data_IF_966145013651
#
_entry.id   IF_966145013651
#
_cell.length_a   1.000
_cell.length_b   1.000
_cell.length_c   1.000
_cell.angle_alpha   90.00
_cell.angle_beta   90.00
_cell.angle_gamma   90.00
#
_symmetry.space_group_name_H-M   'P 1'
#
loop_
_entity.id
_entity.type
_entity.pdbx_description
1 polymer ?
#
# COMPACT_ATOMS: atom_id res chain seq x y z
N UNK A 1 17.05 0.70 8.83
CA UNK A 1 17.74 1.19 8.91
C UNK A 1 18.05 2.33 9.01
N UNK A 2 18.69 2.83 9.86
CA UNK A 2 18.88 4.65 10.50
C UNK A 2 19.65 5.47 9.55
N UNK A 3 18.97 6.19 9.41
CA UNK A 3 20.26 7.33 8.68
C UNK A 3 21.59 7.72 9.19
N UNK A 4 22.70 7.85 8.50
CA UNK A 4 24.26 8.69 9.21
C UNK A 4 23.55 9.85 10.01
N UNK A 5 24.45 9.76 10.85
CA UNK A 5 24.13 10.67 12.14
C UNK A 5 24.51 12.46 11.58
N UNK A 6 23.93 13.04 12.06
CA UNK A 6 23.31 14.43 11.42
C UNK A 6 22.40 14.83 10.02
N UNK A 7 22.23 13.45 9.16
CA UNK A 7 20.67 13.90 8.31
C UNK A 7 19.52 13.73 9.04
N UNK A 8 18.80 14.49 9.16
CA UNK A 8 17.37 14.08 9.25
C UNK A 8 16.41 13.69 8.44
N UNK A 9 16.34 12.38 8.30
CA UNK A 9 15.43 11.49 7.25
C UNK A 9 13.85 11.92 7.77
N UNK A 10 13.45 12.22 8.58
CA UNK A 10 12.11 12.59 8.99
C UNK A 10 11.41 13.64 7.57
N UNK A 11 10.21 13.37 7.29
CA UNK A 11 9.26 14.44 6.41
C UNK A 11 9.34 15.58 7.50
N UNK A 12 9.63 16.83 6.24
CA UNK A 12 9.56 17.99 6.93
C UNK A 12 7.89 18.35 7.40
N UNK A 13 6.84 17.63 7.13
CA UNK A 13 5.46 18.06 7.20
C UNK A 13 5.02 16.54 7.51
N UNK A 14 4.67 16.22 8.76
CA UNK A 14 4.11 14.87 9.30
C UNK A 14 2.19 14.90 8.88
N UNK A 15 2.09 13.89 8.43
CA UNK A 15 0.38 13.57 7.83
C UNK A 15 0.11 12.85 6.47
N UNK A 16 -1.01 12.61 6.02
CA UNK A 16 -1.38 12.21 4.83
C UNK A 16 -2.12 12.98 4.34
N UNK A 17 -2.74 12.47 2.91
CA UNK A 17 -3.20 13.24 2.39
C UNK A 17 -5.03 13.28 2.78
N UNK A 18 -5.85 14.33 2.38
CA UNK A 18 -7.19 14.09 3.17
C UNK A 18 -7.73 12.81 2.46
N UNK A 19 -8.50 12.52 3.02
CA UNK A 19 -9.13 11.23 2.49
C UNK A 19 -8.38 9.94 1.99
N UNK A 20 -7.24 9.91 2.19
CA UNK A 20 -6.31 8.63 2.12
C UNK A 20 -6.75 7.20 3.15
N UNK A 21 -6.94 6.37 2.52
CA UNK A 21 -7.04 5.69 3.42
C UNK A 21 -6.05 4.32 3.66
N UNK A 22 -5.79 4.18 4.92
CA UNK A 22 -4.31 3.14 5.28
C UNK A 22 -5.01 2.25 5.33
N UNK A 23 -3.94 1.13 4.94
CA UNK A 23 -3.61 -0.22 4.67
C UNK A 23 -2.29 -0.87 4.80
N UNK A 24 -2.08 -1.28 5.61
CA UNK A 24 -0.81 -1.23 5.97
C UNK A 24 0.27 -2.67 5.15
N UNK A 25 0.82 -2.82 4.89
CA UNK A 25 1.74 -3.35 3.78
C UNK A 25 1.47 -4.86 4.56
N UNK A 26 1.95 -4.75 5.52
CA UNK A 26 1.72 -5.98 7.08
C UNK A 26 0.60 -6.67 7.20
N UNK A 27 -0.60 -6.22 6.60
CA UNK A 27 -2.09 -6.50 6.67
C UNK A 27 -2.53 -7.58 5.55
N UNK A 28 -1.01 -7.06 4.19
CA UNK A 28 -1.82 -8.07 3.16
C UNK A 28 -0.46 -9.52 3.55
N UNK A 29 0.00 -9.64 4.58
CA UNK A 29 0.67 -10.60 5.36
C UNK A 29 0.06 -11.72 6.46
N UNK A 30 -0.03 -13.19 6.32
CA UNK A 30 -0.25 -14.05 7.38
C UNK A 30 0.73 -13.90 8.26
N UNK A 31 0.71 -14.73 9.85
CA UNK A 31 1.50 -14.44 10.75
C UNK A 31 3.04 -15.47 10.51
N UNK A 32 2.83 -16.25 9.34
CA UNK A 32 3.89 -17.28 8.15
C UNK A 32 4.50 -16.74 7.66
N UNK A 33 4.48 -14.82 7.49
CA UNK A 33 4.79 -14.22 6.52
C UNK A 33 4.95 -14.40 5.08
N UNK A 34 3.69 -15.10 4.69
CA UNK A 34 3.27 -15.72 3.53
C UNK A 34 2.08 -14.97 2.86
N UNK A 35 1.88 -14.24 2.12
CA UNK A 35 1.03 -13.48 1.26
C UNK A 35 -0.76 -14.27 1.66
N UNK A 36 -1.45 -13.46 2.26
CA UNK A 36 -2.70 -13.78 2.33
C UNK A 36 -3.56 -14.01 0.90
N UNK A 37 -4.58 -15.17 0.74
CA UNK A 37 -5.41 -15.48 -0.45
C UNK A 37 -5.93 -14.63 -1.17
N UNK A 38 -6.01 -14.27 -2.55
CA UNK A 38 -7.08 -13.77 -3.36
C UNK A 38 -8.46 -13.56 -2.77
N UNK A 39 -9.05 -14.33 -2.13
CA UNK A 39 -10.36 -14.25 -0.90
C UNK A 39 -10.14 -13.34 0.43
N UNK A 40 -9.11 -13.56 1.29
CA UNK A 40 -8.67 -12.65 2.33
C UNK A 40 -8.40 -11.32 1.81
N UNK A 41 -7.52 -11.42 0.87
CA UNK A 41 -7.00 -9.97 0.23
C UNK A 41 -8.35 -8.85 -0.32
N UNK A 42 -9.31 -9.66 -1.09
CA UNK A 42 -10.74 -8.93 -1.74
C UNK A 42 -11.09 -8.77 -0.10
N UNK A 43 -11.44 -9.33 0.65
CA UNK A 43 -12.35 -8.92 2.02
C UNK A 43 -11.77 -7.54 2.61
N UNK A 44 -10.22 -7.93 2.81
CA UNK A 44 -9.54 -6.80 3.20
C UNK A 44 -9.83 -5.85 2.49
N UNK A 45 -9.50 -5.70 0.88
CA UNK A 45 -9.98 -4.04 0.44
C UNK A 45 -10.91 -4.13 0.70
N UNK A 46 -12.00 -4.83 0.56
CA UNK A 46 -13.59 -4.08 0.75
C UNK A 46 -14.01 -3.87 1.83
N UNK A 47 -13.03 -4.23 3.07
CA UNK A 47 -13.24 -3.34 4.77
C UNK A 47 -13.09 -2.21 4.84
N UNK A 48 -11.81 -1.69 4.12
CA UNK A 48 -11.54 -0.35 2.94
C UNK A 48 -12.36 0.76 2.44
N UNK A 49 -13.50 -0.24 1.60
CA UNK A 49 -14.15 0.67 0.78
C UNK A 49 -13.62 0.46 -1.03
N UNK A 50 -12.45 -0.22 -0.51
CA UNK A 50 -11.92 -0.30 -2.20
C UNK A 50 -12.15 -1.46 -2.69
N UNK A 51 -13.37 -1.31 -3.88
CA UNK A 51 -13.56 -2.61 -4.38
C UNK A 51 -13.16 -2.57 -5.95
N UNK A 52 -13.68 -3.50 -6.38
CA UNK A 52 -12.88 -4.23 -7.73
C UNK A 52 -12.99 -2.92 -8.71
N UNK A 53 -14.05 -2.15 -9.18
CA UNK A 53 -14.15 -0.94 -10.01
C UNK A 53 -13.40 0.42 -9.56
N UNK A 54 -12.98 0.00 -8.07
CA UNK A 54 -11.87 1.35 -7.82
C UNK A 54 -10.80 1.81 -8.57
N UNK A 55 -10.82 3.49 -8.91
CA UNK A 55 -9.62 3.85 -9.19
C UNK A 55 -8.78 3.73 -8.07
N UNK A 56 -7.49 3.57 -8.33
CA UNK A 56 -6.79 3.41 -6.85
C UNK A 56 -5.28 3.54 -7.40
N UNK A 57 -4.93 4.96 -6.29
CA UNK A 57 -3.42 4.96 -6.21
C UNK A 57 -2.61 4.67 -5.02
N UNK A 58 -1.20 3.50 -4.85
CA UNK A 58 -0.97 3.36 -4.00
C UNK A 58 0.23 4.24 -3.89
N UNK A 59 0.52 4.97 -2.75
CA UNK A 59 1.73 5.41 -2.35
C UNK A 59 2.59 5.28 -1.30
N UNK A 60 3.87 5.30 -0.74
CA UNK A 60 4.29 5.16 0.42
C UNK A 60 5.59 6.17 0.75
N UNK A 61 6.28 5.87 0.72
CA UNK A 61 7.70 7.32 0.62
C UNK A 61 8.79 7.11 -0.17
N UNK A 62 9.04 6.01 -0.80
CA UNK A 62 9.75 5.66 -1.93
C UNK A 62 9.38 4.50 -2.91
N UNK A 63 8.12 4.68 -2.82
CA UNK A 63 7.33 3.27 -3.35
C UNK A 63 7.82 1.71 -3.30
N UNK A 64 9.05 1.67 -2.44
CA UNK A 64 8.94 0.08 -2.48
C UNK A 64 8.04 -0.90 -1.82
N UNK A 65 7.00 -0.22 -0.90
CA UNK A 65 6.22 -0.80 0.11
C UNK A 65 4.89 -0.81 -0.26
N UNK A 66 4.55 0.10 -1.23
CA UNK A 66 3.21 0.28 -2.23
C UNK A 66 3.48 -0.53 -3.73
N UNK A 67 4.54 -0.78 -3.89
CA UNK A 67 4.50 -1.47 -5.19
C UNK A 67 4.44 -3.43 -4.85
N UNK A 68 4.14 -3.48 -3.62
CA UNK A 68 3.45 -4.89 -3.03
C UNK A 68 2.09 -4.57 -3.23
N UNK A 69 1.70 -3.62 -2.95
CA UNK A 69 0.10 -3.51 -2.60
C UNK A 69 -0.32 -3.25 -4.28
N UNK A 70 0.67 -2.67 -4.85
CA UNK A 70 -0.04 -2.45 -6.58
C UNK A 70 0.12 -3.67 -7.29
N UNK A 71 1.45 -4.64 -7.08
CA UNK A 71 0.99 -6.13 -7.52
C UNK A 71 0.31 -6.98 -7.25
N UNK A 72 -0.59 -6.61 -6.21
CA UNK A 72 -1.52 -7.75 -5.20
C UNK A 72 -2.63 -7.48 -6.39
N UNK A 73 -3.17 -5.97 -6.22
CA UNK A 73 -4.46 -5.60 -6.56
C UNK A 73 -4.26 -5.76 -8.25
N UNK A 74 -3.08 -5.30 -8.59
CA UNK A 74 -3.28 -5.93 -10.23
C UNK A 74 -3.31 -7.16 -11.09
N UNK A 75 -2.34 -8.22 -9.98
CA UNK A 75 -1.77 -9.28 -10.58
C UNK A 75 -2.61 -10.35 -10.44
N UNK A 76 -3.00 -10.33 -8.73
CA UNK A 76 -4.20 -10.94 -7.72
C UNK A 76 -5.15 -11.56 -8.16
N UNK A 77 -5.92 -9.72 -8.17
CA UNK A 77 -6.95 -9.51 -7.60
C UNK A 77 -7.99 -8.81 -9.07
N UNK A 78 -6.96 -8.15 -10.11
CA UNK A 78 -8.12 -8.19 -11.36
C UNK A 78 -8.22 -6.59 -11.34
N UNK A 79 -7.59 -6.32 -10.18
CA UNK A 79 -7.95 -4.55 -10.39
C UNK A 79 -7.76 -3.89 -11.80
N UNK A 80 -8.53 -3.21 -12.65
CA UNK A 80 -7.90 -2.28 -13.64
C UNK A 80 -7.26 -1.34 -13.76
N UNK A 81 -7.56 -0.54 -12.66
CA UNK A 81 -7.58 0.81 -12.58
C UNK A 81 -6.45 0.90 -11.55
N UNK A 82 -5.21 0.87 -11.62
CA UNK A 82 -4.37 0.47 -10.32
C UNK A 82 -3.22 1.74 -10.64
N UNK A 83 -2.47 2.70 -10.44
CA UNK A 83 -1.29 3.23 -10.24
C UNK A 83 -0.78 3.38 -8.96
N UNK A 84 0.75 3.47 -9.32
CA UNK A 84 1.42 3.45 -8.38
C UNK A 84 2.29 4.80 -7.73
N UNK A 85 1.73 6.07 -7.14
CA UNK A 85 2.59 6.93 -7.17
C UNK A 85 4.41 7.12 -6.62
N UNK A 86 5.39 7.07 -7.97
CA UNK A 86 6.77 6.95 -7.27
C UNK A 86 7.18 7.93 -6.99
N UNK A 87 6.69 9.41 -7.32
CA UNK A 87 7.18 10.31 -6.63
C UNK A 87 7.38 10.66 -4.99
N UNK A 88 6.48 9.73 -3.99
CA UNK A 88 6.60 9.43 -2.38
C UNK A 88 7.95 10.00 -1.65
#
# INVERSE_FOLDING_TARGET
>A
MTAPLGYNEATLRGGHLPGVVNVLWADNMRSDRRFKSPSALRDLYAAHGIGLKADVVTCCRISERSSVTWIFLTELLGYENVRNYDGS
#
